data_IF_199735023952
#
_entry.id   IF_199735023952
#
_cell.length_a   1.000
_cell.length_b   1.000
_cell.length_c   1.000
_cell.angle_alpha   90.00
_cell.angle_beta   90.00
_cell.angle_gamma   90.00
#
_symmetry.space_group_name_H-M   'P 1'
#
loop_
_entity.id
_entity.type
_entity.pdbx_description
1 polymer ?
#
# COMPACT_ATOMS: atom_id res chain seq x y z
N UNK A 1 -80.48 -95.87 -7.69
CA UNK A 1 -80.95 -96.41 -8.23
C UNK A 1 -81.77 -97.96 -8.30
N UNK A 2 -82.83 -98.13 -7.66
CA UNK A 2 -83.47 -99.28 -7.89
C UNK A 2 -84.20 -99.95 -8.71
N UNK A 3 -83.22 -101.15 -8.62
CA UNK A 3 -83.59 -102.12 -9.65
C UNK A 3 -84.98 -102.55 -9.06
N UNK A 4 -86.01 -102.14 -9.94
CA UNK A 4 -87.48 -102.32 -9.58
C UNK A 4 -87.62 -104.26 -10.35
N UNK A 5 -87.69 -105.11 -9.84
CA UNK A 5 -87.66 -106.99 -10.07
C UNK A 5 -89.15 -106.51 -10.46
N UNK A 6 -89.10 -106.76 -11.64
CA UNK A 6 -90.45 -107.23 -12.42
C UNK A 6 -90.77 -108.81 -12.53
N UNK A 7 -91.37 -108.94 -11.32
CA UNK A 7 -92.05 -110.17 -10.95
C UNK A 7 -92.63 -110.26 -11.93
N UNK A 8 -92.48 -111.20 -12.84
CA UNK A 8 -93.55 -111.90 -13.87
C UNK A 8 -94.74 -112.54 -13.25
N UNK A 9 -96.08 -111.93 -13.03
CA UNK A 9 -96.99 -112.14 -12.78
C UNK A 9 -98.01 -113.00 -14.09
N UNK A 10 -97.27 -113.81 -15.12
CA UNK A 10 -98.12 -113.82 -16.57
C UNK A 10 -98.48 -115.35 -16.11
N UNK A 11 -98.04 -115.94 -14.93
CA UNK A 11 -97.84 -117.64 -15.12
C UNK A 11 -99.30 -118.24 -14.81
N UNK A 12 -100.38 -117.30 -14.42
CA UNK A 12 -102.14 -117.48 -14.79
C UNK A 12 -102.88 -117.15 -16.23
N UNK A 13 -102.58 -116.79 -17.23
CA UNK A 13 -103.12 -116.40 -17.87
C UNK A 13 -102.86 -117.35 -19.14
N UNK A 14 -103.97 -118.19 -19.45
CA UNK A 14 -103.83 -119.49 -20.39
C UNK A 14 -104.53 -118.91 -21.92
N UNK A 15 -104.18 -119.44 -22.75
CA UNK A 15 -104.25 -119.12 -24.21
C UNK A 15 -106.04 -119.75 -24.42
N UNK A 16 -107.02 -119.18 -24.85
CA UNK A 16 -108.02 -119.94 -25.79
C UNK A 16 -108.11 -121.27 -25.99
N UNK A 17 -108.72 -122.05 -25.63
CA UNK A 17 -108.53 -123.62 -26.16
C UNK A 17 -108.69 -123.60 -27.39
N UNK A 18 -109.77 -122.12 -28.24
CA UNK A 18 -109.07 -122.50 -30.12
C UNK A 18 -108.27 -121.78 -30.52
N UNK A 19 -106.98 -122.57 -30.81
CA UNK A 19 -105.89 -122.16 -31.12
C UNK A 19 -105.56 -121.10 -31.98
N UNK A 20 -106.24 -120.95 -33.25
CA UNK A 20 -106.49 -120.15 -33.82
C UNK A 20 -106.67 -118.31 -33.37
N UNK A 21 -107.81 -118.80 -32.22
CA UNK A 21 -107.75 -117.26 -31.51
C UNK A 21 -106.61 -116.76 -30.98
N UNK A 22 -105.26 -117.80 -30.50
CA UNK A 22 -104.46 -117.64 -29.71
C UNK A 22 -104.98 -116.40 -28.51
N UNK A 23 -106.11 -115.64 -27.88
CA UNK A 23 -105.92 -114.46 -27.32
C UNK A 23 -105.95 -115.41 -25.77
N UNK A 24 -104.92 -114.78 -25.02
CA UNK A 24 -104.71 -115.04 -23.19
C UNK A 24 -106.45 -115.04 -22.89
N UNK A 25 -107.06 -115.80 -22.25
CA UNK A 25 -108.53 -115.86 -21.31
C UNK A 25 -108.15 -115.03 -20.01
N UNK A 26 -109.28 -114.12 -19.69
CA UNK A 26 -108.68 -113.83 -18.29
C UNK A 26 -107.97 -114.46 -17.19
N UNK A 27 -107.99 -114.37 -15.96
CA UNK A 27 -107.39 -115.04 -15.02
C UNK A 27 -108.50 -115.57 -14.10
N UNK A 28 -108.37 -117.09 -14.07
CA UNK A 28 -109.72 -117.63 -13.52
C UNK A 28 -109.73 -117.35 -11.78
N UNK A 29 -111.01 -116.46 -11.74
CA UNK A 29 -111.06 -116.20 -10.53
C UNK A 29 -112.06 -116.79 -8.96
N UNK A 30 -111.66 -118.76 -9.36
CA UNK A 30 -111.64 -119.95 -8.80
C UNK A 30 -113.21 -119.60 -8.50
N UNK A 31 -113.86 -119.23 -8.85
CA UNK A 31 -115.63 -119.83 -8.92
C UNK A 31 -115.88 -120.43 -9.97
N UNK A 32 -116.99 -121.28 -9.67
CA UNK A 32 -117.53 -122.67 -11.39
C UNK A 32 -116.16 -123.18 -12.08
N UNK A 33 -116.65 -124.06 -13.20
CA UNK A 33 -115.36 -124.15 -13.90
C UNK A 33 -114.52 -123.62 -14.91
N UNK A 34 -113.50 -123.67 -15.04
CA UNK A 34 -112.43 -122.41 -15.52
C UNK A 34 -113.18 -122.34 -17.03
N UNK A 35 -113.39 -121.13 -17.63
CA UNK A 35 -113.79 -121.05 -19.19
C UNK A 35 -112.60 -121.53 -20.29
N UNK A 36 -112.70 -122.54 -20.65
CA UNK A 36 -112.13 -123.04 -21.80
C UNK A 36 -111.74 -122.13 -23.24
N UNK A 37 -113.03 -121.43 -23.30
CA UNK A 37 -113.21 -120.59 -24.60
C UNK A 37 -113.17 -119.13 -24.15
N UNK A 38 -112.57 -117.83 -24.96
CA UNK A 38 -113.16 -116.63 -24.76
C UNK A 38 -114.99 -116.69 -24.32
N UNK A 39 -115.14 -115.67 -23.92
CA UNK A 39 -116.34 -115.73 -23.17
C UNK A 39 -117.61 -114.53 -24.71
N UNK A 40 -118.11 -114.92 -25.18
CA UNK A 40 -118.70 -114.17 -26.14
C UNK A 40 -119.42 -113.09 -26.00
N UNK A 41 -118.85 -111.92 -25.13
CA UNK A 41 -119.02 -110.93 -24.57
C UNK A 41 -117.58 -110.66 -24.22
N UNK A 42 -116.82 -109.35 -24.45
CA UNK A 42 -116.54 -108.55 -25.73
C UNK A 42 -115.72 -109.08 -27.27
N UNK A 43 -116.33 -110.34 -26.70
CA UNK A 43 -115.15 -111.31 -28.23
C UNK A 43 -116.09 -110.99 -29.39
N UNK A 44 -115.41 -111.07 -30.35
CA UNK A 44 -116.53 -110.79 -32.02
C UNK A 44 -116.23 -112.19 -32.27
N UNK A 45 -117.47 -112.50 -33.09
CA UNK A 45 -117.77 -113.60 -33.00
C UNK A 45 -116.93 -113.75 -34.59
N UNK A 46 -116.77 -115.68 -34.99
CA UNK A 46 -115.94 -115.40 -36.48
C UNK A 46 -116.84 -114.86 -37.46
N UNK A 47 -116.31 -114.80 -38.89
CA UNK A 47 -116.89 -114.22 -39.81
C UNK A 47 -118.28 -115.31 -39.97
N UNK A 48 -118.57 -116.12 -39.73
CA UNK A 48 -119.75 -116.88 -39.98
C UNK A 48 -120.62 -117.45 -38.50
N UNK A 49 -120.66 -115.92 -38.07
CA UNK A 49 -121.50 -115.71 -36.72
C UNK A 49 -120.97 -116.81 -35.33
N UNK A 50 -119.72 -117.70 -35.75
CA UNK A 50 -119.51 -118.94 -34.73
C UNK A 50 -118.55 -118.27 -33.42
N UNK A 51 -119.07 -119.13 -32.63
CA UNK A 51 -118.49 -118.75 -30.84
C UNK A 51 -116.68 -119.32 -31.07
N UNK A 52 -116.09 -119.12 -30.50
CA UNK A 52 -114.85 -120.10 -30.20
C UNK A 52 -114.79 -121.25 -30.04
N UNK A 53 -115.85 -121.75 -29.11
CA UNK A 53 -116.48 -123.01 -28.87
C UNK A 53 -117.14 -124.04 -29.58
N UNK A 54 -117.76 -123.13 -30.35
CA UNK A 54 -118.19 -123.65 -31.74
C UNK A 54 -117.59 -124.40 -33.42
N UNK A 55 -116.05 -123.14 -33.02
CA UNK A 55 -115.27 -123.20 -33.90
C UNK A 55 -114.39 -124.71 -33.50
N UNK A 56 -114.00 -124.39 -32.32
CA UNK A 56 -113.16 -125.38 -31.74
C UNK A 56 -113.91 -126.82 -32.25
N UNK A 57 -115.10 -126.97 -31.98
CA UNK A 57 -116.22 -128.11 -31.60
C UNK A 57 -115.92 -128.77 -33.12
N UNK A 58 -116.37 -127.40 -33.88
CA UNK A 58 -116.18 -127.59 -35.51
C UNK A 58 -115.03 -128.67 -35.93
N UNK A 59 -113.83 -127.70 -35.73
CA UNK A 59 -112.74 -128.14 -35.86
C UNK A 59 -112.27 -129.63 -35.26
N UNK A 60 -112.70 -130.26 -34.19
CA UNK A 60 -112.42 -131.06 -33.38
C UNK A 60 -113.60 -132.04 -34.01
N UNK A 61 -114.67 -131.85 -34.81
CA UNK A 61 -114.71 -132.79 -35.52
C UNK A 61 -114.76 -132.87 -36.85
N UNK A 62 -114.46 -132.12 -37.86
CA UNK A 62 -113.84 -132.30 -38.78
C UNK A 62 -112.25 -132.87 -38.69
N UNK A 63 -111.46 -132.86 -37.55
CA UNK A 63 -110.04 -133.77 -36.84
C UNK A 63 -110.78 -135.32 -37.17
N UNK A 64 -112.08 -135.03 -36.44
CA UNK A 64 -112.20 -136.55 -35.86
C UNK A 64 -112.69 -137.46 -37.96
N UNK A 65 -113.86 -136.35 -38.14
CA UNK A 65 -114.24 -136.65 -39.69
C UNK A 65 -113.25 -137.31 -40.35
N UNK A 66 -111.96 -136.63 -40.44
CA UNK A 66 -110.84 -137.19 -41.50
C UNK A 66 -109.59 -138.35 -40.99
N UNK A 67 -110.62 -138.26 -39.69
CA UNK A 67 -109.40 -139.47 -38.41
C UNK A 67 -108.08 -139.51 -38.39
N UNK A 68 -108.06 -137.73 -38.26
CA UNK A 68 -106.53 -137.14 -38.13
C UNK A 68 -106.79 -136.68 -36.77
N UNK A 69 -107.64 -136.89 -35.48
CA UNK A 69 -107.24 -137.20 -34.27
C UNK A 69 -106.22 -137.93 -33.47
N UNK A 70 -105.99 -138.75 -33.75
CA UNK A 70 -105.42 -139.86 -33.11
C UNK A 70 -103.62 -138.97 -33.20
N UNK A 71 -103.18 -139.61 -34.98
CA UNK A 71 -101.98 -138.85 -35.42
C UNK A 71 -101.79 -137.34 -34.81
N UNK A 72 -103.19 -136.21 -35.03
CA UNK A 72 -102.22 -134.96 -34.50
C UNK A 72 -102.23 -134.95 -33.09
N UNK A 73 -102.97 -135.75 -32.14
CA UNK A 73 -102.91 -135.90 -30.88
C UNK A 73 -101.16 -136.45 -30.74
N UNK A 74 -100.97 -137.61 -30.99
CA UNK A 74 -99.55 -138.12 -31.12
C UNK A 74 -98.35 -137.83 -31.44
N UNK A 75 -98.83 -136.48 -32.65
CA UNK A 75 -97.72 -135.61 -32.76
C UNK A 75 -97.73 -134.29 -32.06
N UNK A 76 -98.68 -134.04 -31.51
CA UNK A 76 -98.35 -133.20 -30.66
C UNK A 76 -97.49 -133.75 -29.17
N UNK A 77 -98.27 -134.84 -28.93
CA UNK A 77 -97.39 -135.28 -27.76
C UNK A 77 -95.91 -135.38 -27.84
N UNK A 78 -95.59 -135.80 -29.06
CA UNK A 78 -94.10 -136.09 -29.42
C UNK A 78 -93.74 -135.03 -29.63
N UNK A 79 -94.36 -133.45 -30.36
CA UNK A 79 -93.47 -132.50 -30.07
C UNK A 79 -93.56 -131.81 -28.61
N UNK A 80 -94.84 -132.15 -28.19
CA UNK A 80 -94.53 -131.13 -26.50
C UNK A 80 -93.25 -131.20 -26.13
N UNK A 81 -92.37 -132.33 -25.66
CA UNK A 81 -90.77 -132.38 -25.20
C UNK A 81 -89.65 -131.45 -26.14
N UNK A 82 -90.01 -131.52 -27.80
CA UNK A 82 -89.34 -130.32 -28.54
C UNK A 82 -89.58 -129.22 -28.23
N UNK A 83 -90.93 -128.61 -28.13
CA UNK A 83 -91.41 -126.94 -27.91
C UNK A 83 -90.92 -126.53 -26.63
N UNK A 84 -90.83 -127.53 -25.36
CA UNK A 84 -90.67 -127.18 -24.23
C UNK A 84 -88.75 -126.72 -23.82
N UNK A 85 -88.01 -127.83 -24.51
CA UNK A 85 -86.87 -128.15 -24.63
C UNK A 85 -86.55 -126.78 -26.16
N UNK A 86 -87.19 -126.53 -26.78
CA UNK A 86 -86.82 -125.22 -27.86
C UNK A 86 -87.34 -123.87 -26.73
N UNK A 87 -88.47 -124.00 -26.04
CA UNK A 87 -88.34 -122.69 -25.38
C UNK A 87 -87.38 -122.65 -23.84
N UNK A 88 -86.34 -123.42 -23.05
CA UNK A 88 -85.82 -123.79 -22.66
C UNK A 88 -84.11 -123.12 -23.15
N UNK A 89 -84.04 -123.58 -24.34
CA UNK A 89 -83.35 -123.11 -24.57
C UNK A 89 -82.57 -121.66 -25.55
N UNK A 90 -84.56 -121.10 -25.83
CA UNK A 90 -84.61 -119.51 -25.98
C UNK A 90 -84.54 -118.69 -25.22
N UNK A 91 -85.06 -119.50 -24.12
CA UNK A 91 -84.46 -118.77 -22.58
C UNK A 91 -82.87 -118.47 -21.98
N UNK A 92 -82.18 -119.51 -22.22
CA UNK A 92 -80.83 -119.50 -21.83
C UNK A 92 -80.11 -118.52 -22.97
N UNK A 93 -80.59 -118.42 -24.61
CA UNK A 93 -79.88 -117.44 -25.54
C UNK A 93 -80.54 -115.96 -24.90
N UNK A 94 -81.59 -115.82 -24.60
CA UNK A 94 -82.24 -114.45 -23.99
C UNK A 94 -81.33 -113.93 -22.43
N UNK A 95 -80.83 -114.87 -21.73
CA UNK A 95 -79.86 -114.70 -20.83
C UNK A 95 -78.48 -114.83 -20.89
N UNK A 96 -77.84 -115.70 -22.10
CA UNK A 96 -76.66 -115.08 -22.87
C UNK A 96 -76.28 -113.74 -23.58
N UNK A 97 -77.54 -113.62 -24.19
CA UNK A 97 -77.70 -111.88 -25.02
C UNK A 97 -77.62 -110.90 -23.90
N UNK A 98 -78.24 -111.03 -22.81
CA UNK A 98 -78.40 -110.10 -21.60
C UNK A 98 -77.36 -109.69 -20.77
N UNK A 99 -76.30 -111.25 -20.72
CA UNK A 99 -74.91 -110.81 -20.02
C UNK A 99 -73.92 -109.91 -21.06
N UNK A 100 -73.99 -110.64 -22.32
CA UNK A 100 -73.33 -110.06 -23.54
C UNK A 100 -73.40 -108.59 -23.30
N UNK A 101 -74.42 -108.50 -23.60
CA UNK A 101 -75.09 -106.81 -23.55
C UNK A 101 -74.53 -105.94 -22.70
N UNK A 102 -74.46 -106.86 -21.22
CA UNK A 102 -74.33 -105.86 -19.94
C UNK A 102 -72.42 -105.92 -19.72
N UNK A 103 -71.99 -107.08 -20.60
CA UNK A 103 -70.48 -106.80 -20.44
C UNK A 103 -70.01 -105.96 -21.35
N UNK A 104 -70.57 -105.92 -22.70
CA UNK A 104 -71.01 -104.89 -23.76
C UNK A 104 -70.97 -103.22 -23.06
N UNK A 105 -71.57 -102.77 -22.45
CA UNK A 105 -72.06 -101.74 -21.81
C UNK A 105 -70.84 -101.42 -20.75
N UNK A 106 -70.64 -102.39 -19.95
CA UNK A 106 -69.74 -102.00 -18.71
C UNK A 106 -68.02 -101.78 -19.39
N UNK A 107 -68.00 -102.80 -20.38
CA UNK A 107 -66.92 -102.34 -21.19
C UNK A 107 -66.74 -101.07 -21.82
N UNK A 108 -67.85 -100.14 -22.79
CA UNK A 108 -67.98 -99.05 -23.26
C UNK A 108 -67.85 -98.43 -22.47
N UNK A 109 -68.81 -98.21 -20.85
CA UNK A 109 -68.70 -97.42 -19.85
C UNK A 109 -67.00 -97.26 -19.26
N UNK A 110 -66.21 -98.45 -18.95
CA UNK A 110 -64.76 -98.36 -18.31
C UNK A 110 -64.03 -97.56 -19.69
N UNK A 111 -64.24 -97.78 -20.85
CA UNK A 111 -63.26 -96.75 -21.98
C UNK A 111 -63.82 -95.56 -22.09
N UNK A 112 -65.07 -95.65 -21.66
CA UNK A 112 -65.64 -93.50 -21.38
C UNK A 112 -65.17 -93.07 -20.44
N UNK A 113 -65.08 -93.67 -19.55
CA UNK A 113 -64.24 -93.46 -17.94
C UNK A 113 -63.21 -92.75 -18.38
N UNK A 114 -62.00 -93.98 -18.75
CA UNK A 114 -60.95 -93.71 -19.25
C UNK A 114 -60.75 -92.57 -20.25
N UNK A 115 -61.46 -92.59 -20.79
CA UNK A 115 -61.22 -91.37 -22.26
C UNK A 115 -61.45 -90.09 -21.48
N UNK A 116 -62.42 -89.81 -20.64
CA UNK A 116 -62.61 -88.92 -19.87
C UNK A 116 -61.16 -88.80 -19.01
N UNK A 117 -60.82 -89.69 -18.02
CA UNK A 117 -59.58 -89.29 -17.01
C UNK A 117 -58.67 -89.01 -18.08
N UNK A 118 -58.22 -89.49 -19.28
CA UNK A 118 -57.22 -89.32 -19.85
C UNK A 118 -57.18 -87.81 -20.44
N UNK A 119 -58.38 -87.29 -21.02
CA UNK A 119 -58.76 -85.80 -21.77
C UNK A 119 -58.68 -84.85 -20.27
N UNK A 120 -58.84 -85.39 -19.23
CA UNK A 120 -59.02 -84.24 -18.37
C UNK A 120 -57.43 -84.45 -17.39
N UNK A 121 -56.22 -85.63 -17.43
CA UNK A 121 -54.84 -85.35 -17.38
C UNK A 121 -54.51 -84.83 -18.86
N UNK A 122 -54.66 -84.85 -19.98
CA UNK A 122 -53.95 -83.82 -20.63
C UNK A 122 -54.61 -82.79 -20.01
N UNK A 123 -55.96 -81.90 -19.85
CA UNK A 123 -56.22 -80.58 -19.58
C UNK A 123 -55.61 -79.94 -18.70
N UNK A 124 -54.82 -80.84 -17.36
CA UNK A 124 -54.32 -80.41 -15.93
C UNK A 124 -52.69 -80.38 -16.80
N UNK A 125 -52.05 -81.10 -17.37
CA UNK A 125 -50.73 -81.12 -17.98
C UNK A 125 -50.91 -80.10 -19.00
N UNK A 126 -51.39 -79.95 -19.82
CA UNK A 126 -51.35 -78.39 -20.58
C UNK A 126 -51.69 -77.06 -19.88
N UNK A 127 -52.35 -76.95 -18.78
CA UNK A 127 -52.49 -76.31 -17.80
C UNK A 127 -51.23 -75.77 -17.27
N UNK A 128 -50.75 -76.94 -16.43
CA UNK A 128 -49.28 -77.48 -15.79
C UNK A 128 -48.28 -76.40 -16.45
N UNK A 129 -47.80 -76.71 -17.80
CA UNK A 129 -47.01 -76.27 -19.02
C UNK A 129 -47.33 -74.80 -19.21
N UNK A 130 -48.42 -74.37 -19.58
CA UNK A 130 -48.78 -72.96 -19.21
C UNK A 130 -48.23 -72.22 -18.45
N UNK A 131 -48.37 -72.61 -17.32
CA UNK A 131 -48.02 -72.03 -15.70
C UNK A 131 -46.87 -71.81 -15.64
N UNK A 132 -46.13 -72.70 -15.95
CA UNK A 132 -45.10 -72.75 -16.09
C UNK A 132 -44.14 -71.45 -16.81
N UNK A 133 -44.88 -71.77 -18.10
CA UNK A 133 -44.04 -70.48 -19.09
C UNK A 133 -44.85 -69.71 -18.71
N UNK A 134 -45.41 -69.16 -18.16
CA UNK A 134 -46.32 -67.73 -17.47
C UNK A 134 -44.93 -67.72 -16.62
N UNK A 135 -44.46 -68.48 -15.58
CA UNK A 135 -43.73 -67.91 -14.30
C UNK A 135 -42.30 -67.91 -14.80
N UNK A 136 -42.05 -68.59 -16.09
CA UNK A 136 -40.78 -68.40 -16.69
C UNK A 136 -40.46 -67.05 -17.11
N UNK A 137 -41.50 -66.63 -18.38
CA UNK A 137 -41.64 -65.27 -18.80
C UNK A 137 -41.77 -63.98 -17.55
N UNK A 138 -42.44 -64.08 -16.28
CA UNK A 138 -42.29 -63.39 -15.17
C UNK A 138 -41.21 -63.35 -14.89
N UNK A 139 -40.41 -64.23 -14.69
CA UNK A 139 -38.86 -64.22 -13.70
C UNK A 139 -37.76 -63.68 -15.08
N UNK A 140 -37.90 -64.04 -16.62
CA UNK A 140 -37.50 -62.91 -17.30
C UNK A 140 -37.77 -61.59 -17.67
N UNK A 141 -38.86 -61.02 -17.11
CA UNK A 141 -39.01 -59.66 -17.16
C UNK A 141 -38.79 -59.14 -15.84
N UNK A 142 -38.70 -59.98 -14.61
CA UNK A 142 -38.48 -59.40 -13.35
C UNK A 142 -36.83 -59.13 -13.40
N UNK A 143 -36.36 -60.00 -13.92
CA UNK A 143 -34.52 -59.83 -14.02
C UNK A 143 -34.30 -58.89 -14.84
N UNK A 144 -34.81 -58.30 -15.59
CA UNK A 144 -34.59 -57.36 -17.04
C UNK A 144 -35.00 -56.02 -16.00
N UNK A 145 -36.48 -55.98 -15.10
CA UNK A 145 -36.24 -55.04 -14.62
C UNK A 145 -35.56 -54.21 -13.22
N UNK A 146 -35.18 -55.20 -12.75
CA UNK A 146 -33.65 -55.51 -12.09
C UNK A 146 -32.49 -55.25 -12.81
N UNK A 147 -32.12 -55.32 -13.78
CA UNK A 147 -30.94 -54.72 -14.40
C UNK A 147 -31.23 -53.61 -14.72
N UNK A 148 -32.33 -53.29 -15.53
CA UNK A 148 -32.53 -51.99 -15.72
C UNK A 148 -32.55 -51.03 -14.59
N UNK A 149 -33.10 -51.53 -13.41
CA UNK A 149 -33.01 -50.32 -12.24
C UNK A 149 -31.50 -50.45 -11.71
N UNK A 150 -31.31 -51.36 -11.92
CA UNK A 150 -29.28 -51.08 -11.49
C UNK A 150 -28.51 -50.59 -12.19
N UNK A 151 -28.87 -50.34 -13.63
CA UNK A 151 -28.26 -49.63 -14.20
C UNK A 151 -28.90 -48.13 -14.23
N UNK A 152 -29.87 -47.74 -13.83
CA UNK A 152 -29.87 -46.35 -13.88
C UNK A 152 -30.12 -45.78 -12.37
N UNK A 153 -29.78 -47.02 -11.17
CA UNK A 153 -28.77 -46.58 -10.31
C UNK A 153 -27.77 -46.15 -10.23
N UNK A 154 -27.00 -46.64 -10.96
CA UNK A 154 -25.39 -46.66 -11.27
C UNK A 154 -24.98 -45.62 -11.82
N UNK A 155 -26.18 -45.20 -12.66
CA UNK A 155 -26.08 -44.29 -13.59
C UNK A 155 -26.13 -43.01 -13.05
N UNK A 156 -27.60 -42.81 -11.72
CA UNK A 156 -27.18 -41.74 -10.56
C UNK A 156 -26.50 -40.99 -10.18
N UNK A 157 -25.56 -42.68 -9.69
CA UNK A 157 -24.79 -42.35 -8.81
C UNK A 157 -23.70 -41.87 -9.62
N UNK A 158 -23.00 -41.96 -10.75
CA UNK A 158 -22.03 -41.21 -11.53
C UNK A 158 -22.84 -39.89 -11.97
N UNK A 159 -24.13 -39.46 -12.29
CA UNK A 159 -24.44 -37.83 -12.36
C UNK A 159 -24.12 -37.45 -10.57
N UNK A 160 -24.41 -37.87 -9.92
CA UNK A 160 -24.14 -37.37 -8.63
C UNK A 160 -22.53 -36.96 -8.21
N UNK A 161 -21.54 -37.93 -8.30
CA UNK A 161 -20.49 -38.09 -8.23
C UNK A 161 -19.78 -36.99 -8.64
N UNK A 162 -20.22 -36.69 -10.15
CA UNK A 162 -19.37 -36.09 -11.40
C UNK A 162 -20.19 -34.47 -10.87
N UNK A 163 -21.71 -34.41 -10.34
CA UNK A 163 -22.10 -33.06 -10.23
C UNK A 163 -21.05 -32.61 -8.36
N UNK A 164 -20.66 -33.40 -7.37
CA UNK A 164 -20.04 -33.40 -6.36
C UNK A 164 -18.71 -32.81 -6.76
N UNK A 165 -18.26 -33.50 -7.27
CA UNK A 165 -16.54 -32.83 -8.16
C UNK A 165 -16.68 -31.47 -8.65
N UNK A 166 -17.57 -31.31 -9.94
CA UNK A 166 -17.74 -30.10 -10.50
C UNK A 166 -18.33 -28.85 -9.14
N UNK A 167 -18.85 -29.04 -7.97
CA UNK A 167 -19.40 -28.25 -7.42
C UNK A 167 -18.00 -28.23 -6.06
N UNK A 168 -17.16 -28.94 -5.70
CA UNK A 168 -15.93 -29.27 -5.21
C UNK A 168 -14.81 -27.90 -6.19
N UNK A 169 -14.74 -28.60 -7.46
CA UNK A 169 -13.67 -27.52 -8.54
C UNK A 169 -13.92 -25.81 -8.40
N UNK A 170 -15.73 -25.77 -8.34
CA UNK A 170 -15.87 -24.49 -8.22
C UNK A 170 -15.61 -23.63 -7.06
N UNK A 171 -15.62 -24.35 -5.88
CA UNK A 171 -15.08 -24.09 -4.73
C UNK A 171 -13.71 -23.78 -4.25
N UNK A 172 -13.03 -24.66 -5.22
CA UNK A 172 -11.47 -24.17 -5.32
C UNK A 172 -11.39 -23.21 -5.66
N UNK A 173 -11.99 -22.71 -7.08
CA UNK A 173 -11.60 -21.64 -7.54
C UNK A 173 -11.93 -20.51 -6.90
N UNK A 174 -13.29 -20.44 -7.02
CA UNK A 174 -13.47 -19.54 -5.86
C UNK A 174 -12.95 -18.78 -4.64
N UNK A 175 -12.19 -20.00 -3.78
CA UNK A 175 -11.33 -19.63 -2.86
C UNK A 175 -10.17 -19.12 -3.17
N UNK A 176 -9.72 -19.66 -4.34
CA UNK A 176 -8.11 -19.29 -5.35
C UNK A 176 -8.36 -17.84 -5.31
N UNK A 177 -9.25 -17.52 -6.80
CA UNK A 177 -9.58 -16.19 -6.78
C UNK A 177 -9.73 -15.57 -5.46
N UNK A 178 -10.15 -15.25 -4.22
CA UNK A 178 -10.53 -14.56 -3.20
C UNK A 178 -9.16 -14.79 -2.81
N UNK A 179 -8.23 -15.28 -2.93
CA UNK A 179 -6.78 -15.35 -2.13
C UNK A 179 -5.89 -14.26 -3.45
N UNK A 180 -6.31 -14.89 -4.47
CA UNK A 180 -5.66 -13.58 -5.39
C UNK A 180 -5.95 -12.19 -4.76
N UNK A 181 -7.21 -11.96 -4.66
CA UNK A 181 -8.16 -10.87 -4.43
C UNK A 181 -7.15 -9.65 -3.31
N UNK A 182 -6.74 -10.68 -2.19
CA UNK A 182 -6.21 -10.28 -0.88
C UNK A 182 -5.10 -10.52 -1.34
N UNK A 183 -4.23 -11.28 -2.04
CA UNK A 183 -3.12 -10.35 -2.56
C UNK A 183 -2.79 -9.09 -3.28
N UNK A 184 -3.69 -9.16 -3.71
CA UNK A 184 -3.62 -7.73 -5.13
C UNK A 184 -4.26 -6.53 -4.33
N UNK A 185 -5.06 -6.82 -3.41
CA UNK A 185 -5.70 -5.61 -2.35
C UNK A 185 -4.81 -5.41 -1.03
N UNK A 186 -3.81 -6.67 -0.86
CA UNK A 186 -2.20 -5.77 0.08
C UNK A 186 -1.50 -5.41 -0.26
N UNK A 187 -1.02 -5.79 -1.70
CA UNK A 187 -0.10 -5.18 -2.54
C UNK A 187 -0.24 -3.62 -2.45
N UNK A 188 -1.95 -3.34 -3.30
CA UNK A 188 -2.41 -2.25 -3.24
C UNK A 188 -2.01 -1.34 -2.04
N UNK A 189 -2.43 -1.87 -0.62
CA UNK A 189 -2.04 -0.93 0.30
C UNK A 189 -1.06 -0.45 0.89
N UNK A 190 -0.17 -1.51 0.85
CA UNK A 190 1.32 -1.93 0.42
C UNK A 190 1.86 -0.28 -0.01
N UNK A 191 1.28 -0.63 -1.45
CA UNK A 191 1.75 0.54 -2.81
C UNK A 191 1.47 1.77 -2.06
N UNK A 192 0.51 2.10 -1.74
CA UNK A 192 -0.21 3.38 -1.06
C UNK A 192 0.56 3.51 -0.04
N UNK A 193 0.61 2.82 0.89
CA UNK A 193 1.63 3.14 2.13
C UNK A 193 2.63 3.67 1.56
N UNK A 194 3.35 2.97 1.25
CA UNK A 194 4.80 3.30 0.28
C UNK A 194 4.90 4.91 -0.58
N UNK A 195 3.60 4.78 -1.19
CA UNK A 195 3.23 6.24 -1.71
C UNK A 195 3.15 7.60 -1.03
N UNK A 196 2.52 7.52 -0.04
CA UNK A 196 2.51 8.19 1.30
C UNK A 196 3.34 8.46 2.06
N UNK A 197 4.58 7.34 2.26
CA UNK A 197 6.10 7.59 2.89
C UNK A 197 6.48 8.47 1.92
N UNK A 198 6.69 7.88 0.74
CA UNK A 198 7.55 9.09 -0.54
C UNK A 198 6.95 10.27 -0.02
N UNK A 199 5.72 11.09 -0.69
CA UNK A 199 5.36 12.01 -0.33
C UNK A 199 5.98 13.30 1.35
N UNK A 200 5.52 12.10 2.17
CA UNK A 200 6.05 12.56 3.65
C UNK A 200 7.57 12.96 3.31
N UNK A 201 8.59 12.01 2.89
CA UNK A 201 10.00 12.59 2.71
C UNK A 201 9.87 13.82 1.65
N UNK A 202 9.49 13.65 0.61
CA UNK A 202 9.71 14.34 0.19
C UNK A 202 9.46 15.71 0.52
N UNK A 203 8.10 16.43 1.26
CA UNK A 203 7.39 17.18 1.94
C UNK A 203 8.28 17.45 2.78
N UNK A 204 9.35 17.00 3.70
CA UNK A 204 10.56 17.40 4.73
C UNK A 204 11.44 17.28 3.67
N UNK A 205 12.19 17.15 2.93
CA UNK A 205 13.16 17.41 2.11
C UNK A 205 12.81 18.72 1.20
N UNK A 206 11.93 19.01 1.16
CA UNK A 206 11.31 20.89 0.57
C UNK A 206 11.90 21.46 1.80
N UNK A 207 11.26 21.50 3.18
CA UNK A 207 10.79 21.61 4.25
C UNK A 207 12.33 22.72 4.62
N UNK A 208 13.16 21.50 4.36
CA UNK A 208 14.66 21.48 4.74
C UNK A 208 15.56 22.14 3.64
N UNK A 209 15.04 22.18 2.25
CA UNK A 209 15.72 22.96 1.67
C UNK A 209 15.10 24.36 1.31
N UNK A 210 14.10 25.04 1.79
CA UNK A 210 13.50 25.72 2.62
C UNK A 210 14.15 26.49 3.58
N UNK A 211 14.10 25.96 4.40
CA UNK A 211 15.23 26.35 5.94
C UNK A 211 16.41 26.75 5.58
N UNK A 212 17.30 25.93 4.43
CA UNK A 212 18.72 26.26 4.24
C UNK A 212 18.64 27.08 3.50
N UNK A 213 17.82 27.55 2.72
CA UNK A 213 17.60 28.72 1.72
C UNK A 213 17.64 29.96 2.78
N UNK A 214 16.20 29.85 3.55
CA UNK A 214 16.24 30.83 4.61
C UNK A 214 17.42 31.19 5.34
N UNK A 215 18.34 30.23 6.12
CA UNK A 215 19.81 30.32 6.62
C UNK A 215 20.85 31.28 5.53
N UNK A 216 20.98 31.24 3.95
CA UNK A 216 21.75 31.57 3.55
C UNK A 216 21.48 32.86 3.08
N UNK A 217 20.07 33.32 2.98
CA UNK A 217 19.72 34.66 3.01
C UNK A 217 20.11 35.21 3.76
N UNK A 218 19.74 34.91 5.42
CA UNK A 218 20.23 35.38 6.43
C UNK A 218 21.36 35.88 6.50
N UNK A 219 22.81 34.31 6.27
CA UNK A 219 24.27 34.59 6.02
C UNK A 219 24.69 35.53 5.13
N UNK A 220 23.61 35.88 3.73
CA UNK A 220 23.89 36.52 2.82
C UNK A 220 23.46 37.97 3.28
N UNK A 221 22.85 38.40 3.87
CA UNK A 221 21.97 39.50 4.44
C UNK A 221 23.48 40.21 5.55
N UNK A 222 23.69 39.28 6.45
CA UNK A 222 25.25 39.60 7.59
C UNK A 222 26.48 39.74 6.63
N UNK A 223 26.37 39.33 5.55
CA UNK A 223 28.01 39.20 4.72
C UNK A 223 27.83 40.62 4.01
N UNK A 224 26.51 40.83 3.22
CA UNK A 224 26.43 42.41 2.85
C UNK A 224 26.19 43.20 3.93
N UNK A 225 26.32 43.52 4.89
CA UNK A 225 25.96 44.00 6.27
C UNK A 225 28.06 44.27 6.86
N UNK A 226 28.03 43.55 6.93
CA UNK A 226 29.53 43.72 6.84
C UNK A 226 30.70 43.79 6.07
N UNK A 227 30.58 43.82 4.70
CA UNK A 227 31.10 44.48 3.85
C UNK A 227 31.07 45.96 4.03
N UNK A 228 29.91 46.19 4.15
CA UNK A 228 29.48 47.85 4.13
C UNK A 228 29.60 48.38 5.63
N UNK A 229 29.95 47.67 6.36
CA UNK A 229 30.28 48.45 7.62
C UNK A 229 31.83 48.35 7.36
N UNK A 230 32.81 47.20 6.53
CA UNK A 230 33.84 47.63 6.31
C UNK A 230 34.26 48.51 5.00
N UNK A 231 33.20 49.25 4.24
CA UNK A 231 33.50 49.96 3.61
C UNK A 231 33.75 51.08 4.34
N UNK A 232 32.80 51.65 5.21
CA UNK A 232 32.42 52.74 6.50
C UNK A 232 33.79 52.49 7.26
N UNK A 233 33.87 51.83 7.53
CA UNK A 233 35.80 51.74 8.60
C UNK A 233 36.70 52.15 7.37
N UNK A 234 36.73 52.11 6.40
CA UNK A 234 37.82 51.76 5.05
C UNK A 234 38.18 53.48 4.76
N UNK A 235 36.54 53.75 4.68
CA UNK A 235 36.75 55.45 4.78
C UNK A 235 36.77 56.40 5.53
N UNK A 236 36.11 55.46 6.80
CA UNK A 236 36.92 56.47 8.16
C UNK A 236 38.31 56.62 8.35
N UNK A 237 39.25 55.62 8.08
CA UNK A 237 40.17 55.46 8.00
C UNK A 237 40.77 55.56 6.90
N UNK A 238 40.58 56.08 5.38
CA UNK A 238 41.05 57.07 4.48
C UNK A 238 41.14 58.89 5.05
N UNK A 239 40.01 59.18 5.80
CA UNK A 239 39.81 60.46 5.79
C UNK A 239 40.47 60.85 7.14
N UNK A 240 40.79 59.77 7.81
CA UNK A 240 41.87 59.91 9.22
C UNK A 240 43.40 60.16 8.26
N UNK A 241 43.23 59.10 7.52
CA UNK A 241 44.94 58.79 7.12
C UNK A 241 45.50 60.90 6.23
N UNK A 242 44.16 61.10 5.32
CA UNK A 242 44.29 62.53 5.12
C UNK A 242 44.26 63.43 5.92
N UNK A 243 43.38 63.35 7.20
CA UNK A 243 43.24 64.46 8.14
C UNK A 243 45.18 64.56 9.15
N UNK A 244 45.41 63.44 8.62
CA UNK A 244 46.57 62.72 9.39
C UNK A 244 47.71 63.80 8.91
N UNK A 245 48.02 63.82 7.10
CA UNK A 245 48.84 64.02 6.47
C UNK A 245 48.37 65.62 6.29
N UNK A 246 46.95 66.27 6.23
CA UNK A 246 46.97 67.61 6.61
C UNK A 246 47.87 68.32 7.89
N UNK A 247 47.18 67.45 9.04
CA UNK A 247 48.08 67.97 10.52
C UNK A 247 49.67 67.89 9.98
N UNK A 248 50.44 67.07 9.71
CA UNK A 248 51.68 66.67 9.23
C UNK A 248 52.17 68.25 8.54
N UNK A 249 51.38 68.31 7.33
CA UNK A 249 51.58 69.27 6.38
C UNK A 249 51.53 70.98 7.24
N UNK A 250 50.67 70.46 7.99
CA UNK A 250 50.47 71.96 8.96
C UNK A 250 51.57 72.49 10.01
N UNK A 251 52.20 70.86 10.42
CA UNK A 251 53.27 70.82 11.18
C UNK A 251 54.82 71.38 10.64
N UNK A 252 54.62 70.78 9.59
CA UNK A 252 55.86 70.97 9.09
C UNK A 252 55.76 72.69 8.68
N UNK A 253 55.28 73.23 7.87
CA UNK A 253 54.70 74.58 7.96
C UNK A 253 55.13 75.37 8.88
N UNK A 254 54.70 75.28 10.22
CA UNK A 254 54.74 75.48 11.46
C UNK A 254 56.00 75.67 12.10
N UNK A 255 56.89 74.61 11.64
CA UNK A 255 58.28 74.41 11.93
C UNK A 255 58.96 75.33 10.87
N UNK A 256 58.69 75.24 9.89
CA UNK A 256 59.78 76.02 8.68
C UNK A 256 59.32 77.63 9.20
N UNK A 257 58.46 77.80 9.52
CA UNK A 257 57.78 79.75 9.85
C UNK A 257 58.92 79.86 11.46
N UNK A 258 58.82 78.32 12.13
CA UNK A 258 60.23 78.97 13.60
C UNK A 258 61.29 78.69 13.35
N UNK A 259 61.86 77.71 12.37
CA UNK A 259 63.03 78.19 11.65
C UNK A 259 63.72 79.29 11.46
N UNK A 260 62.57 79.69 10.54
CA UNK A 260 62.74 81.23 10.14
C UNK A 260 62.82 82.72 10.88
N UNK A 261 61.93 82.16 11.74
CA UNK A 261 61.97 82.91 13.12
C UNK A 261 63.13 83.06 14.16
N UNK A 262 63.47 82.00 14.19
CA UNK A 262 64.72 81.30 14.86
C UNK A 262 66.21 82.01 13.91
N UNK A 263 66.14 82.15 12.67
CA UNK A 263 67.09 82.78 11.72
C UNK A 263 67.12 84.28 11.92
N UNK A 264 65.93 84.58 11.87
CA UNK A 264 65.68 86.14 12.27
C UNK A 264 66.16 86.12 13.12
N UNK A 265 65.91 85.94 14.20
CA UNK A 265 66.60 86.14 15.49
C UNK A 265 67.48 86.18 15.88
N UNK A 266 68.37 84.73 15.53
CA UNK A 266 70.07 85.04 15.14
C UNK A 266 70.46 86.30 15.05
N UNK A 267 70.16 86.73 13.26
CA UNK A 267 70.51 87.67 12.99
C UNK A 267 70.36 89.11 13.55
N UNK A 268 69.12 89.31 14.38
CA UNK A 268 69.31 90.52 15.36
C UNK A 268 70.17 90.03 16.62
N UNK A 269 70.39 89.12 16.69
CA UNK A 269 71.36 89.30 18.01
C UNK A 269 72.40 89.54 17.89
N UNK A 270 73.32 88.78 16.37
CA UNK A 270 74.19 89.01 15.78
C UNK A 270 74.40 91.02 15.39
N UNK A 271 73.32 91.15 15.09
CA UNK A 271 73.52 92.99 14.65
C UNK A 271 73.27 93.64 16.34
N UNK A 272 72.39 93.07 17.09
CA UNK A 272 72.72 93.70 18.68
C UNK A 272 73.85 93.51 19.17
N UNK A 273 75.13 92.28 18.68
CA UNK A 273 76.00 92.36 19.27
C UNK A 273 77.06 93.57 18.83
N UNK A 274 77.19 93.60 17.11
CA UNK A 274 77.61 93.85 16.52
C UNK A 274 77.79 95.55 16.96
N UNK A 275 76.20 96.03 17.37
CA UNK A 275 76.07 97.09 17.82
C UNK A 275 76.65 97.84 19.56
N UNK A 276 76.26 96.89 20.17
CA UNK A 276 77.37 96.74 21.49
C UNK A 276 78.48 96.84 21.39
N UNK A 277 79.60 96.10 20.82
CA UNK A 277 80.83 96.18 20.38
C UNK A 277 81.57 97.73 19.97
N UNK A 278 80.13 97.81 18.64
CA UNK A 278 80.70 99.35 18.48
C UNK A 278 80.47 100.30 19.59
N UNK A 279 78.96 100.31 20.57
CA UNK A 279 78.94 101.10 21.40
C UNK A 279 80.12 101.25 22.73
N UNK A 280 80.39 99.86 22.60
CA UNK A 280 82.00 99.99 23.69
C UNK A 280 83.13 100.61 23.02
N UNK A 281 83.30 100.26 21.95
CA UNK A 281 84.64 101.03 21.29
C UNK A 281 84.33 102.69 20.91
N UNK A 282 83.29 103.52 20.51
CA UNK A 282 83.07 104.40 21.19
C UNK A 282 83.17 105.25 22.07
N UNK A 283 82.74 104.19 23.48
CA UNK A 283 82.85 104.44 24.97
C UNK A 283 84.32 104.36 25.30
N UNK A 284 85.03 103.35 24.88
CA UNK A 284 86.53 103.49 25.12
C UNK A 284 87.53 104.75 24.30
N UNK A 285 86.68 105.10 22.79
CA UNK A 285 87.50 106.27 22.73
C UNK A 285 86.84 107.01 23.36
N UNK A 286 86.13 107.58 23.71
CA UNK A 286 85.45 108.89 24.92
C UNK A 286 85.98 109.14 25.78
N UNK A 287 86.67 107.63 26.40
CA UNK A 287 87.17 107.45 27.66
C UNK A 287 88.60 107.84 27.53
N UNK A 288 89.21 107.34 26.33
CA UNK A 288 90.91 107.87 25.81
C UNK A 288 90.97 109.42 25.58
N UNK A 289 89.99 110.31 25.10
CA UNK A 289 89.77 111.34 24.32
C UNK A 289 89.29 112.11 25.74
N UNK A 290 88.85 111.80 26.78
CA UNK A 290 88.55 112.21 27.93
C UNK A 290 90.08 112.52 28.82
N UNK A 291 90.51 111.46 28.76
CA UNK A 291 92.17 111.19 29.38
C UNK A 291 92.66 112.11 28.96
N UNK A 292 92.79 111.89 27.80
CA UNK A 292 93.89 113.16 26.42
C UNK A 292 93.60 114.49 27.11
N UNK A 293 92.41 114.87 27.24
CA UNK A 293 92.22 116.33 28.13
C UNK A 293 92.37 116.57 28.89
N UNK A 294 92.18 115.72 29.64
CA UNK A 294 93.20 115.59 31.14
C UNK A 294 94.36 115.97 31.67
N UNK A 295 95.13 115.26 30.47
CA UNK A 295 96.35 115.07 30.31
C UNK A 295 97.20 116.71 29.74
N UNK A 296 96.00 117.43 28.53
CA UNK A 296 96.11 118.95 28.23
C UNK A 296 96.18 119.66 28.88
N UNK A 297 95.35 119.58 30.35
CA UNK A 297 94.67 120.34 31.46
C UNK A 297 95.98 120.69 32.02
N UNK A 298 96.39 119.07 32.64
CA UNK A 298 97.30 119.46 33.64
C UNK A 298 98.70 119.91 33.10
N UNK A 299 99.01 119.38 31.55
CA UNK A 299 100.28 120.60 30.98
C UNK A 299 99.94 122.05 31.01
N UNK A 300 98.66 122.30 30.29
CA UNK A 300 98.55 123.65 30.78
C UNK A 300 98.59 124.64 31.62
N UNK A 301 98.12 123.66 33.06
CA UNK A 301 98.25 124.36 33.93
C UNK A 301 100.30 124.63 34.67
N UNK A 302 100.38 123.41 34.70
CA UNK A 302 102.24 123.36 34.65
C UNK A 302 102.63 124.61 33.97
N UNK A 303 102.27 124.73 32.51
CA UNK A 303 102.72 125.79 31.87
C UNK A 303 102.51 127.12 32.55
N UNK A 304 101.17 127.47 32.69
CA UNK A 304 100.63 128.62 34.02
C UNK A 304 101.45 128.66 34.94
N UNK A 305 101.62 127.99 35.66
CA UNK A 305 102.49 127.94 36.84
C UNK A 305 103.95 128.56 36.88
N UNK A 306 104.42 127.93 35.79
CA UNK A 306 106.03 128.65 35.08
C UNK A 306 105.77 129.80 34.50
N UNK A 307 104.72 130.03 34.16
CA UNK A 307 105.00 131.58 33.95
C UNK A 307 104.48 132.73 34.55
N UNK A 308 103.86 132.12 35.76
CA UNK A 308 103.57 133.02 36.61
C UNK A 308 104.91 133.13 37.49
N UNK A 309 105.69 132.31 37.60
CA UNK A 309 106.73 132.15 38.56
C UNK A 309 108.40 133.11 37.68
N UNK A 310 108.09 132.77 36.34
CA UNK A 310 108.88 133.90 35.34
C UNK A 310 108.24 135.31 35.66
N UNK A 311 107.04 135.61 35.77
CA UNK A 311 106.87 137.11 35.64
C UNK A 311 107.12 137.28 37.13
N UNK A 312 107.20 136.64 38.23
CA UNK A 312 107.75 137.23 39.37
C UNK A 312 108.94 137.58 39.47
N UNK A 313 109.61 136.58 38.65
CA UNK A 313 111.07 137.02 39.10
C UNK A 313 111.43 137.96 38.15
N UNK A 314 110.53 138.28 36.71
CA UNK A 314 110.94 139.89 36.32
C UNK A 314 110.76 140.53 37.31
N UNK A 315 109.67 140.88 38.00
CA UNK A 315 109.65 141.89 38.93
C UNK A 315 110.46 142.41 39.90
N UNK A 316 110.96 141.50 40.20
CA UNK A 316 112.27 141.64 41.25
C UNK A 316 112.83 141.87 40.72
N UNK A 317 113.27 141.33 39.42
CA UNK A 317 114.81 142.10 38.83
C UNK A 317 114.07 143.32 38.58
N UNK A 318 113.44 143.69 38.08
CA UNK A 318 113.05 145.19 37.40
C UNK A 318 112.92 146.25 38.92
N UNK A 319 112.74 145.57 40.04
CA UNK A 319 112.64 146.70 41.53
C UNK A 319 113.77 146.48 41.94
N UNK A 320 114.60 145.65 41.58
CA UNK A 320 116.19 145.63 41.84
C UNK A 320 116.84 146.67 41.02
N UNK A 321 116.69 147.10 39.76
CA UNK A 321 117.15 147.58 39.26
C UNK A 321 116.26 149.16 39.45
N UNK A 322 115.61 149.57 39.90
CA UNK A 322 114.93 150.37 39.92
C UNK A 322 115.51 151.19 41.56
N UNK A 323 115.59 150.72 42.51
CA UNK A 323 116.26 150.73 43.71
C UNK A 323 117.86 151.21 43.55
N UNK A 324 118.31 150.81 42.73
CA UNK A 324 120.06 150.91 42.17
C UNK A 324 119.77 152.44 41.56
N UNK A 325 119.30 152.27 40.54
CA UNK A 325 118.82 153.80 39.92
C UNK A 325 118.40 154.84 41.15
N UNK A 326 117.76 155.16 41.93
CA UNK A 326 117.96 155.52 42.85
C UNK A 326 118.69 155.79 44.01
N UNK A 327 119.67 154.98 44.08
CA UNK A 327 120.92 154.63 44.98
C UNK A 327 121.80 155.73 44.31
N UNK A 328 122.06 155.53 42.84
CA UNK A 328 123.23 156.18 42.06
C UNK A 328 122.62 158.12 41.76
N UNK A 329 121.46 158.34 41.77
CA UNK A 329 120.83 159.43 41.66
C UNK A 329 121.22 160.35 43.28
N UNK A 330 120.62 159.65 43.82
CA UNK A 330 121.41 160.13 45.64
C UNK A 330 123.01 160.21 46.08
N UNK A 331 123.88 159.32 44.97
CA UNK A 331 125.07 159.36 45.09
C UNK A 331 125.80 160.58 44.22
N UNK A 332 124.56 160.74 43.28
CA UNK A 332 125.56 161.91 42.46
C UNK A 332 124.80 163.38 42.95
N UNK A 333 123.68 163.43 43.66
CA UNK A 333 123.23 164.92 44.19
C UNK A 333 123.91 165.00 45.38
N UNK A 334 124.59 164.07 46.14
CA UNK A 334 125.53 164.39 47.54
C UNK A 334 126.77 165.04 46.69
N UNK A 335 127.13 164.41 45.52
CA UNK A 335 128.36 165.16 44.83
C UNK A 335 128.62 166.52 43.88
N UNK A 336 127.38 167.03 43.61
CA UNK A 336 126.53 167.77 42.89
C UNK A 336 126.60 168.98 44.20
N UNK A 337 126.00 168.89 45.11
CA UNK A 337 126.39 169.79 46.54
C UNK A 337 127.23 169.95 47.05
N UNK A 338 128.17 169.00 47.36
CA UNK A 338 129.07 168.82 48.06
C UNK A 338 130.50 169.93 46.87
N UNK A 339 130.13 169.63 45.79
CA UNK A 339 130.97 170.76 44.14
C UNK A 339 130.58 172.13 44.58
N UNK A 340 128.56 172.54 44.65
CA UNK A 340 128.75 173.64 44.77
C UNK A 340 128.74 174.21 46.24
N UNK A 341 129.49 174.01 47.15
CA UNK A 341 129.22 174.61 48.17
C UNK A 341 130.92 174.82 48.44
N UNK A 342 131.98 173.85 47.64
CA UNK A 342 133.88 174.10 47.93
C UNK A 342 133.61 175.55 46.67
N UNK A 343 132.65 175.79 45.42
CA UNK A 343 133.54 176.69 44.56
C UNK A 343 133.02 178.14 44.95
N UNK A 344 132.20 178.42 46.56
CA UNK A 344 132.59 179.43 46.83
C UNK A 344 133.42 180.26 47.61
N UNK A 345 134.39 179.85 47.94
CA UNK A 345 135.76 180.38 48.26
C UNK A 345 136.97 180.22 47.71
N UNK A 346 137.13 179.95 46.89
CA UNK A 346 138.37 180.33 45.19
C UNK A 346 138.80 179.13 45.20
N UNK A 347 139.60 179.28 43.77
CA UNK A 347 140.60 178.75 43.47
C UNK A 347 140.86 177.33 42.57
N UNK A 348 140.84 177.46 41.65
CA UNK A 348 141.55 176.77 40.55
C UNK A 348 141.20 175.43 39.60
N UNK A 349 141.02 175.57 38.69
CA UNK A 349 141.25 174.79 37.02
C UNK A 349 142.18 173.56 37.42
N UNK A 350 142.58 172.90 36.01
CA UNK A 350 141.41 171.94 35.01
C UNK A 350 141.90 170.37 34.38
N UNK A 351 141.76 169.90 33.21
CA UNK A 351 142.42 169.02 32.73
C UNK A 351 141.77 167.62 32.98
N UNK A 352 140.80 167.47 31.71
CA UNK A 352 141.31 167.04 30.69
C UNK A 352 141.81 165.21 30.79
N UNK A 353 141.42 164.25 29.85
CA UNK A 353 141.57 162.91 29.61
C UNK A 353 140.77 161.89 30.58
N UNK A 354 140.46 160.99 29.50
CA UNK A 354 140.65 159.71 28.23
C UNK A 354 139.97 158.92 28.94
N UNK A 355 139.45 157.91 27.89
CA UNK A 355 140.20 156.84 26.85
C UNK A 355 139.22 155.52 27.57
N UNK A 356 139.17 154.47 26.69
CA UNK A 356 139.31 153.41 26.43
C UNK A 356 137.81 152.50 26.80
N UNK A 357 137.12 151.73 25.71
CA UNK A 357 136.97 150.25 25.49
C UNK A 357 137.02 149.14 26.65
N UNK A 358 135.99 148.70 27.24
CA UNK A 358 135.47 147.00 25.95
C UNK A 358 134.25 146.38 26.13
N UNK A 359 134.47 145.38 25.12
CA UNK A 359 133.52 144.48 24.82
C UNK A 359 133.35 143.54 26.24
N UNK A 360 132.41 142.61 26.19
CA UNK A 360 131.77 141.49 25.40
C UNK A 360 130.66 141.14 25.33
N UNK A 361 130.11 139.58 25.02
CA UNK A 361 129.54 138.64 24.96
C UNK A 361 127.84 138.31 25.88
N UNK A 362 126.88 137.74 25.40
CA UNK A 362 126.99 136.80 25.38
C UNK A 362 125.31 136.17 24.89
N UNK A 363 125.06 134.97 24.22
CA UNK A 363 123.87 134.27 24.61
C UNK A 363 122.37 134.45 24.64
N UNK A 364 121.75 133.28 24.20
CA UNK A 364 121.63 131.96 24.40
C UNK A 364 119.95 131.19 23.86
N UNK A 365 119.88 130.62 23.14
CA UNK A 365 119.30 129.07 23.08
C UNK A 365 117.57 129.62 23.11
N UNK A 366 116.85 128.67 22.14
CA UNK A 366 115.86 127.72 22.42
C UNK A 366 115.21 127.05 21.19
#
# INVERSE_FOLDING_TARGET
>A
MTVETIVTADSRRRPCAYPPCGRLLPPYAGRGRPVKFCPDDPNPRWPDGKTCQQMDAARKSAERATGLDVPLDGFRGAAGPLVEAAAALADQLIDTVTLVRAVDGGALARIADAEQAMGEALARAEAAERDRDQADRDRHQADTERARAVATAADAERRAEAARRDAERRVREATDRLADLERQHGQALAAAEAARAAQADQTRRREIADQRAATFETELAAVRAHLDATRADLDTARAQTTAEHDQRIAAEHQLERTDARNSDLTTQIAQTQAALDTATTDRDQATARARALTDQLAVAEAALEEADADARRHAEELTGRATAAEAQRDDVERRYQALVAALAAGGFTPQTAGEDDPQPSTGIDR
#
